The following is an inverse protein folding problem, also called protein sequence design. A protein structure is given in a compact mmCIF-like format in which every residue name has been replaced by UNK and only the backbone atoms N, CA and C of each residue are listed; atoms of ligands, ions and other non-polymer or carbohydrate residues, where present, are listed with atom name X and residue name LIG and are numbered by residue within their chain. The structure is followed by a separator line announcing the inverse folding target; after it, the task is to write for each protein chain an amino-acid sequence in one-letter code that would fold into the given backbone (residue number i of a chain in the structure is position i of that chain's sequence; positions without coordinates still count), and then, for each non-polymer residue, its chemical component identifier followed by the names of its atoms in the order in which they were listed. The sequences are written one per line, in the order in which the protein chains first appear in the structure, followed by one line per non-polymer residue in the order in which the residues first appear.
data_IF_011227157969
#
_entry.id   IF_011227157969
#
_cell.length_a   1.000
_cell.length_b   1.000
_cell.length_c   1.000
_cell.angle_alpha   90.00
_cell.angle_beta   90.00
_cell.angle_gamma   90.00
#
_symmetry.space_group_name_H-M   'P 1'
#
loop_
_entity.id
_entity.type
_entity.pdbx_description
1 polymer ?
#
# COMPACT_ATOMS: atom_id res chain seq x y z
N UNK A 1 14.98 -10.09 -12.65
CA UNK A 1 13.25 -9.39 -12.53
C UNK A 1 13.80 -8.67 -11.14
N UNK A 2 13.00 -7.39 -10.61
CA UNK A 2 12.77 -7.17 -9.19
C UNK A 2 12.78 -8.02 -8.36
N UNK A 3 13.34 -7.98 -6.87
CA UNK A 3 12.86 -9.03 -5.95
C UNK A 3 12.23 -8.37 -4.75
N UNK A 4 11.30 -9.05 -3.99
CA UNK A 4 10.70 -8.05 -2.81
C UNK A 4 11.68 -7.32 -2.15
N UNK A 5 12.89 -7.50 -1.81
CA UNK A 5 14.01 -6.69 -1.16
C UNK A 5 13.81 -5.25 -1.90
N UNK A 6 13.95 -5.09 -3.17
CA UNK A 6 14.39 -3.94 -3.71
C UNK A 6 13.00 -3.07 -3.86
N UNK A 7 11.55 -4.03 -4.51
CA UNK A 7 10.64 -3.42 -4.07
C UNK A 7 10.34 -2.58 -3.09
N UNK A 8 10.36 -3.13 -2.05
CA UNK A 8 10.02 -2.86 -0.91
C UNK A 8 11.11 -1.76 -0.04
N UNK A 9 12.40 -1.74 -0.11
CA UNK A 9 13.03 -0.72 -0.14
C UNK A 9 12.76 0.66 -0.78
N UNK A 10 12.41 0.06 -1.88
CA UNK A 10 11.67 1.79 -2.69
C UNK A 10 10.68 2.13 -2.04
N UNK A 11 9.33 1.33 -1.74
CA UNK A 11 8.16 1.65 -1.37
C UNK A 11 8.19 2.45 0.02
N UNK A 12 9.62 1.73 0.93
CA UNK A 12 10.21 2.40 2.18
C UNK A 12 10.64 3.89 1.91
N UNK A 13 11.29 4.23 0.72
CA UNK A 13 12.14 5.77 0.07
C UNK A 13 11.09 6.39 0.07
N UNK A 14 9.93 5.70 -0.52
CA UNK A 14 8.61 6.83 -1.21
C UNK A 14 7.74 7.20 -0.19
N UNK A 15 8.05 6.41 0.78
CA UNK A 15 7.05 6.72 2.25
C UNK A 15 7.98 8.15 2.88
N UNK A 16 9.33 7.53 2.65
CA UNK A 16 10.28 8.43 3.47
C UNK A 16 10.08 9.99 2.90
N UNK A 17 9.98 10.00 1.23
CA UNK A 17 10.54 11.11 0.77
C UNK A 17 8.80 12.13 0.73
N UNK A 18 7.76 11.69 0.69
CA UNK A 18 6.09 11.96 0.70
C UNK A 18 6.18 12.16 2.34
N UNK A 19 6.86 11.60 3.66
CA UNK A 19 6.89 12.28 4.80
C UNK A 19 8.01 13.77 4.85
N UNK A 20 8.75 13.41 4.48
CA UNK A 20 9.74 14.79 4.11
C UNK A 20 8.36 15.96 3.49
N UNK A 21 8.12 15.80 2.84
CA UNK A 21 6.95 16.42 2.09
C UNK A 21 5.90 17.11 2.93
N UNK A 22 5.37 16.82 3.40
CA UNK A 22 4.57 16.95 4.22
C UNK A 22 4.83 17.77 5.90
N UNK A 23 6.01 17.75 6.37
CA UNK A 23 7.13 18.41 7.03
C UNK A 23 7.09 19.74 6.83
N UNK A 24 7.56 19.99 5.12
CA UNK A 24 7.92 21.34 4.46
C UNK A 24 6.73 22.56 4.88
N UNK A 25 7.10 23.77 5.17
CA UNK A 25 6.30 24.63 5.55
C UNK A 25 5.49 24.78 3.97
N UNK A 26 4.04 24.50 4.29
CA UNK A 26 3.53 24.55 3.06
C UNK A 26 2.43 25.68 3.18
N UNK A 27 1.81 26.75 2.31
CA UNK A 27 0.73 27.70 2.48
C UNK A 27 -0.13 27.32 3.53
N UNK A 28 0.20 28.76 4.45
CA UNK A 28 -1.16 28.52 5.45
C UNK A 28 -2.64 27.63 5.97
N UNK A 29 -2.90 27.97 4.35
CA UNK A 29 -4.45 27.12 3.61
C UNK A 29 -4.58 26.20 3.57
N UNK A 30 -2.84 25.12 3.62
CA UNK A 30 -2.98 24.00 2.91
C UNK A 30 -3.91 22.95 4.14
N UNK A 31 -5.01 22.18 3.24
CA UNK A 31 -5.68 21.21 3.60
C UNK A 31 -4.16 19.88 4.36
N UNK A 32 -5.05 18.98 5.65
CA UNK A 32 -4.21 18.41 6.10
C UNK A 32 -4.28 17.08 4.91
N UNK A 33 -2.74 16.49 4.30
CA UNK A 33 -2.67 15.44 3.46
C UNK A 33 -3.48 14.45 4.14
N UNK A 34 -4.04 13.49 2.69
CA UNK A 34 -4.51 12.26 3.40
C UNK A 34 -3.78 10.96 3.58
N UNK A 35 -4.69 10.44 4.77
CA UNK A 35 -3.71 9.65 5.44
C UNK A 35 -3.40 8.27 4.45
N UNK A 36 -2.23 8.10 3.73
CA UNK A 36 -1.47 6.95 3.05
C UNK A 36 -1.16 5.72 3.79
N UNK A 37 -1.61 4.64 3.42
CA UNK A 37 -0.86 3.45 3.98
C UNK A 37 0.04 2.73 3.16
N UNK A 38 1.22 2.93 3.31
CA UNK A 38 2.44 2.25 2.41
C UNK A 38 2.16 0.34 3.06
N UNK A 39 1.89 -0.32 2.38
CA UNK A 39 2.23 -1.95 2.36
C UNK A 39 3.66 -2.38 1.80
N UNK A 40 4.47 -2.95 2.25
CA UNK A 40 5.25 -4.50 1.70
C UNK A 40 4.54 -5.18 0.65
N UNK A 41 5.23 -6.11 -0.12
CA UNK A 41 4.66 -7.12 -0.64
C UNK A 41 4.33 -8.13 0.24
N UNK A 42 5.01 -8.50 1.36
CA UNK A 42 4.50 -9.29 2.52
C UNK A 42 3.06 -9.09 3.01
N UNK A 43 2.77 -7.80 2.92
CA UNK A 43 1.25 -8.30 3.05
C UNK A 43 0.26 -8.63 2.47
N UNK A 44 0.43 -8.77 1.08
CA UNK A 44 -0.31 -9.63 -0.07
C UNK A 44 -0.10 -11.00 0.21
N UNK A 45 1.56 -11.51 0.47
CA UNK A 45 1.86 -12.87 0.86
C UNK A 45 0.82 -13.58 1.75
N UNK A 46 1.07 -12.74 3.11
CA UNK A 46 0.00 -13.07 3.97
C UNK A 46 -1.65 -13.50 3.69
N UNK A 47 -1.77 -12.61 3.34
CA UNK A 47 -2.91 -12.13 3.50
C UNK A 47 -3.92 -13.56 1.95
N UNK A 48 -3.29 -13.68 0.94
CA UNK A 48 -3.26 -14.74 -0.19
C UNK A 48 -2.18 -16.08 0.41
N UNK A 49 -2.22 -16.39 1.01
CA UNK A 49 -1.44 -17.90 0.56
C UNK A 49 -1.61 -18.87 -0.15
N UNK A 50 -0.83 -19.33 -1.15
CA UNK A 50 -0.94 -20.25 -1.40
C UNK A 50 -2.11 -20.20 -2.33
N UNK A 51 -2.96 -19.26 -3.34
CA UNK A 51 -4.11 -19.31 -3.68
C UNK A 51 -5.59 -19.23 -2.92
N UNK A 52 -5.21 -19.00 -1.54
CA UNK A 52 -6.17 -18.70 -0.75
C UNK A 52 -6.57 -17.98 -0.26
N UNK A 53 -7.39 -17.40 0.63
CA UNK A 53 -7.41 -16.05 0.79
C UNK A 53 -7.94 -16.49 2.79
N UNK A 54 -6.85 -15.89 3.62
CA UNK A 54 -7.49 -15.69 5.21
C UNK A 54 -7.17 -14.05 6.06
N UNK A 55 -8.08 -13.74 5.98
CA UNK A 55 -8.11 -12.19 6.88
C UNK A 55 -7.26 -12.39 7.91
N UNK A 56 -7.55 -13.70 8.61
CA UNK A 56 -7.06 -13.74 10.38
C UNK A 56 -5.92 -13.25 10.35
N UNK A 57 -5.00 -13.89 9.02
CA UNK A 57 -3.34 -13.87 9.46
C UNK A 57 -2.84 -12.49 8.92
N UNK A 58 -3.54 -11.36 8.64
CA UNK A 58 -2.98 -10.10 8.23
C UNK A 58 -3.62 -9.36 9.44
N UNK A 59 -4.58 -9.79 10.51
CA UNK A 59 -5.05 -8.62 11.64
C UNK A 59 -4.19 -8.49 12.76
N UNK A 60 -3.02 -9.00 13.05
CA UNK A 60 -2.65 -8.25 13.50
C UNK A 60 -1.22 -6.70 12.77
N UNK A 61 -1.00 -7.47 11.46
CA UNK A 61 -0.71 -5.89 10.40
C UNK A 61 -1.44 -5.08 10.69
N UNK A 62 -2.67 -4.91 10.79
CA UNK A 62 -3.68 -3.61 10.64
C UNK A 62 -3.87 -3.43 12.02
N UNK A 63 -2.87 -3.74 13.18
CA UNK A 63 -2.95 -2.73 14.66
C UNK A 63 -1.68 -1.39 14.18
N UNK A 64 -2.67 -0.33 15.17
CA UNK A 64 -1.30 0.89 14.90
C UNK A 64 -0.14 0.66 14.91
N UNK A 65 0.36 -0.17 15.97
CA UNK A 65 2.22 -0.21 15.51
C UNK A 65 2.43 -0.60 14.67
N UNK A 66 1.94 -1.28 13.80
CA UNK A 66 2.59 -2.07 12.68
C UNK A 66 1.68 -1.09 11.17
N UNK A 67 1.28 0.24 11.39
CA UNK A 67 0.64 0.99 10.36
C UNK A 67 1.65 1.71 10.30
N UNK A 68 2.17 1.94 9.02
CA UNK A 68 3.32 2.35 8.37
C UNK A 68 2.77 3.62 7.61
N UNK A 69 2.03 4.70 7.76
CA UNK A 69 1.16 5.60 7.74
C UNK A 69 1.82 7.40 7.28
N UNK A 70 1.41 7.61 6.53
CA UNK A 70 1.89 9.44 6.52
C UNK A 70 0.24 10.10 6.31
N UNK A 71 0.69 11.05 6.68
CA UNK A 71 -0.73 12.18 6.24
C UNK A 71 -1.18 12.39 8.27
N UNK A 72 -2.30 12.07 8.37
CA UNK A 72 -2.69 12.22 9.45
C UNK A 72 -2.80 10.82 10.24
N UNK A 73 -2.53 11.20 11.76
CA UNK A 73 -2.48 9.44 12.38
C UNK A 73 -3.72 8.66 12.36
N UNK A 74 -3.55 7.57 11.94
CA UNK A 74 -5.11 6.17 12.23
C UNK A 74 -4.62 5.25 13.20
N UNK A 75 -5.76 4.63 14.02
CA UNK A 75 -5.49 3.98 14.50
C UNK A 75 -5.54 2.37 14.20
N UNK A 76 -6.87 2.09 12.90
CA UNK A 76 -6.75 1.18 12.13
C UNK A 76 -6.27 1.11 10.65
N UNK A 77 -6.02 0.12 9.97
CA UNK A 77 -5.57 -0.13 8.15
C UNK A 77 -6.66 0.36 7.89
N UNK A 78 -8.08 0.59 7.53
CA UNK A 78 -9.31 1.01 7.13
C UNK A 78 -9.78 2.66 7.55
N UNK A 79 -9.28 3.05 8.08
CA UNK A 79 -9.14 4.29 8.62
C UNK A 79 -7.74 5.87 7.82
N UNK A 80 -7.25 4.82 7.12
CA UNK A 80 -6.55 5.71 5.85
C UNK A 80 -7.48 5.64 4.90
N UNK A 81 -7.11 6.52 3.95
CA UNK A 81 -7.93 7.37 2.94
C UNK A 81 -7.36 6.24 1.53
N UNK A 82 -5.91 5.84 1.62
CA UNK A 82 -5.42 5.42 0.62
C UNK A 82 -4.50 4.26 1.32
N UNK A 83 -4.19 2.87 0.62
CA UNK A 83 -3.70 2.02 0.68
C UNK A 83 -3.17 1.69 -0.75
N UNK A 84 -1.78 1.27 -0.19
CA UNK A 84 -0.48 1.11 -1.60
C UNK A 84 -0.50 0.03 -1.41
N UNK A 85 -0.64 -0.98 -2.02
CA UNK A 85 -0.08 -2.53 -1.45
C UNK A 85 0.58 -3.43 -3.06
N UNK A 86 1.89 -3.37 -3.35
CA UNK A 86 2.82 -4.29 -4.09
C UNK A 86 2.37 -5.64 -4.01
N UNK A 87 2.20 -6.26 -5.10
CA UNK A 87 1.85 -7.35 -5.29
C UNK A 87 2.90 -8.46 -6.32
N UNK A 88 3.86 -9.38 -5.79
CA UNK A 88 4.43 -10.45 -6.69
C UNK A 88 3.42 -11.19 -6.99
N UNK A 89 3.47 -11.66 -8.02
CA UNK A 89 3.18 -12.83 -8.85
C UNK A 89 4.33 -13.63 -9.10
N UNK A 90 5.14 -14.55 -8.25
CA UNK A 90 6.50 -14.76 -8.04
C UNK A 90 6.35 -15.89 -9.20
N UNK A 91 5.51 -16.85 -9.42
CA UNK A 91 5.15 -17.78 -10.49
C UNK A 91 5.17 -17.28 -11.67
N UNK A 92 4.35 -16.28 -11.90
CA UNK A 92 4.51 -15.30 -13.53
C UNK A 92 5.50 -14.21 -13.29
N UNK A 93 6.53 -14.29 -12.48
CA UNK A 93 7.82 -13.30 -12.47
C UNK A 93 6.94 -11.99 -13.05
N UNK A 94 6.06 -11.35 -12.08
CA UNK A 94 5.44 -10.49 -12.73
C UNK A 94 4.84 -9.41 -11.25
N UNK A 95 5.10 -7.94 -11.47
CA UNK A 95 4.74 -7.25 -9.76
C UNK A 95 3.30 -6.58 -10.76
N UNK A 96 2.76 -6.04 -9.85
CA UNK A 96 1.41 -5.38 -9.84
C UNK A 96 1.34 -4.49 -8.89
N UNK A 97 0.90 -3.31 -9.05
CA UNK A 97 0.23 -2.64 -7.54
C UNK A 97 -1.55 -2.68 -7.24
N UNK A 98 -1.84 -2.71 -5.96
CA UNK A 98 -3.62 -2.52 -5.76
C UNK A 98 -3.30 -1.23 -4.80
N UNK A 99 -4.10 -0.09 -5.27
CA UNK A 99 -4.90 0.83 -4.76
C UNK A 99 -6.06 0.52 -4.39
N UNK A 100 -6.37 0.71 -2.81
CA UNK A 100 -7.56 1.11 -2.18
C UNK A 100 -7.72 2.30 -1.36
N UNK A 101 -8.59 2.51 -2.74
CA UNK A 101 -9.31 3.96 -2.07
C UNK A 101 -10.61 3.56 -1.02
N UNK A 102 -10.53 4.17 0.27
CA UNK A 102 -11.17 3.47 1.11
C UNK A 102 -12.50 4.41 1.14
N UNK A 103 -12.50 5.78 1.12
CA UNK A 103 -14.14 6.53 0.41
C UNK A 103 -14.33 6.64 -0.68
N UNK A 104 -14.19 6.21 -1.69
CA UNK A 104 -14.34 5.51 -3.05
C UNK A 104 -14.73 4.14 -3.15
N UNK A 105 -14.40 3.49 -1.87
CA UNK A 105 -14.68 1.82 -1.76
C UNK A 105 -14.42 0.95 -2.92
N UNK A 106 -13.18 1.65 -3.53
CA UNK A 106 -12.45 1.24 -4.58
C UNK A 106 -11.54 0.71 -4.91
N UNK A 107 -11.12 -0.53 -5.07
CA UNK A 107 -9.97 -1.46 -5.65
C UNK A 107 -9.15 -1.12 -7.02
N UNK A 108 -8.48 -0.41 -7.07
CA UNK A 108 -7.73 -0.28 -8.75
C UNK A 108 -6.55 -0.48 -8.24
N UNK A 109 -6.07 -1.69 -10.08
CA UNK A 109 -5.42 -3.05 -9.80
C UNK A 109 -4.42 -2.03 -11.09
N UNK A 110 -2.83 -1.95 -10.90
CA UNK A 110 -2.43 -1.40 -11.83
C UNK A 110 -1.62 -2.44 -12.59
N UNK A 111 -1.50 -3.07 -13.31
CA UNK A 111 -0.75 -3.89 -14.26
C UNK A 111 0.11 -3.56 -15.64
N UNK A 112 1.08 -3.14 -15.51
CA UNK A 112 1.45 -3.04 -16.21
C UNK A 112 1.74 -3.35 -17.89
N UNK A 113 1.58 -5.02 -17.91
CA UNK A 113 1.34 -6.35 -19.15
C UNK A 113 0.06 -5.99 -19.49
N UNK A 114 -1.10 -5.81 -18.40
CA UNK A 114 -2.79 -6.35 -18.69
C UNK A 114 -2.97 -4.74 -19.84
N UNK A 115 -2.56 -4.60 -20.93
CA UNK A 115 -3.20 -4.12 -22.17
C UNK A 115 -4.53 -4.75 -22.98
N UNK A 116 -5.17 -4.75 -21.93
CA UNK A 116 -6.49 -4.48 -22.11
C UNK A 116 -7.37 -5.76 -21.61
N UNK A 117 -8.07 -5.68 -20.63
CA UNK A 117 -8.83 -6.33 -20.11
C UNK A 117 -8.59 -7.11 -18.84
N UNK A 118 -10.03 -6.94 -18.02
CA UNK A 118 -9.85 -7.57 -16.58
C UNK A 118 -10.23 -9.21 -17.06
N UNK A 119 -9.97 -9.87 -16.16
CA UNK A 119 -10.40 -11.39 -15.71
C UNK A 119 -12.07 -11.19 -15.31
#
# INVERSE_FOLDING_TARGET
MLTDNTINAYVLALRARDRMALQQPGPSNRAPAPPVLYWTSHFYGVLVPDGGYTYARVLRMGTEDNLHVIGAPVTRMLDAELLLVPINFADLEHWALASIDTRQRKITFYDSIATGGAP
#
